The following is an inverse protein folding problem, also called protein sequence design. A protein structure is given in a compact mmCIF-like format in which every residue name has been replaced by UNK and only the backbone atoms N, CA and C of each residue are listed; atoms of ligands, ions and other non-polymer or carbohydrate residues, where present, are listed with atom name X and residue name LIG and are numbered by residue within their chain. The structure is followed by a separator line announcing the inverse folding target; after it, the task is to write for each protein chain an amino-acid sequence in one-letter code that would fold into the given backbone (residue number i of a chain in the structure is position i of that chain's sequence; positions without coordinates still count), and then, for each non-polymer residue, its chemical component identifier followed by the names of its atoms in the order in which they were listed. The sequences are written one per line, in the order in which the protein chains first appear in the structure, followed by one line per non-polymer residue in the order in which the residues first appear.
data_IF_738458410868
#
_entry.id   IF_738458410868
#
_cell.length_a   1.000
_cell.length_b   1.000
_cell.length_c   1.000
_cell.angle_alpha   90.00
_cell.angle_beta   90.00
_cell.angle_gamma   90.00
#
_symmetry.space_group_name_H-M   'P 1'
#
loop_
_entity.id
_entity.type
_entity.pdbx_description
1 polymer ?
#
# COMPACT_ATOMS: atom_id res chain seq x y z
N UNK A 1 27.74 47.73 3.42
CA UNK A 1 27.58 46.74 4.35
C UNK A 1 27.07 45.86 3.30
N UNK A 2 27.90 45.13 2.57
CA UNK A 2 28.17 43.33 3.05
C UNK A 2 27.90 42.92 4.06
N UNK A 3 27.19 41.50 3.42
CA UNK A 3 26.98 40.25 3.81
C UNK A 3 25.83 39.15 4.02
N UNK A 4 26.55 38.15 3.32
CA UNK A 4 26.44 36.93 2.77
C UNK A 4 24.84 36.39 2.17
N UNK A 5 24.55 35.91 0.85
CA UNK A 5 25.29 34.87 0.05
C UNK A 5 25.19 33.67 0.57
N UNK A 6 24.36 32.78 0.00
CA UNK A 6 24.49 31.24 -0.44
C UNK A 6 23.23 30.61 0.34
N UNK A 7 23.35 29.51 -0.70
CA UNK A 7 22.08 28.12 -0.50
C UNK A 7 21.12 27.55 0.37
N UNK A 8 20.10 27.77 -0.09
CA UNK A 8 19.02 26.99 0.58
C UNK A 8 19.12 25.71 -0.88
N UNK A 9 19.74 25.46 -1.93
CA UNK A 9 19.77 24.69 -3.19
C UNK A 9 20.81 23.45 -3.03
N UNK A 10 20.94 23.16 -1.83
CA UNK A 10 22.12 22.04 -1.40
C UNK A 10 21.28 21.21 -0.28
N UNK A 11 20.48 21.08 -0.15
CA UNK A 11 19.74 20.34 1.37
C UNK A 11 19.46 18.85 0.70
N UNK A 12 18.75 19.19 -0.69
CA UNK A 12 18.17 18.09 -1.47
C UNK A 12 19.24 17.10 -2.28
N UNK A 13 20.83 17.08 -1.98
CA UNK A 13 21.39 16.59 -3.02
C UNK A 13 22.91 15.84 -1.84
N UNK A 14 22.77 15.85 -1.05
CA UNK A 14 23.29 14.71 -0.12
C UNK A 14 22.96 13.58 0.69
N UNK A 15 22.29 12.84 0.05
CA UNK A 15 21.97 11.30 0.96
C UNK A 15 22.50 10.30 -0.61
N UNK A 16 23.19 10.66 -1.54
CA UNK A 16 24.00 9.56 -2.28
C UNK A 16 25.41 9.83 -1.53
N UNK A 17 25.33 8.72 -1.09
CA UNK A 17 26.88 8.51 -0.43
C UNK A 17 26.76 6.81 0.31
N UNK A 18 26.89 5.86 -0.77
CA UNK A 18 27.94 4.39 -0.78
C UNK A 18 27.60 3.67 0.77
N UNK A 19 26.50 2.72 -0.22
CA UNK A 19 26.55 1.32 0.22
C UNK A 19 26.51 0.43 -0.96
N UNK A 20 28.33 -0.15 -1.80
CA UNK A 20 28.98 -0.78 -2.84
C UNK A 20 28.55 -1.76 -2.17
N UNK A 21 27.93 -2.79 -2.09
CA UNK A 21 28.02 -4.53 -2.09
C UNK A 21 29.32 -4.88 -3.06
N UNK A 22 30.26 -4.43 -2.76
CA UNK A 22 31.45 -5.63 -3.28
C UNK A 22 31.23 -6.65 -3.27
N UNK A 23 30.50 -7.24 -4.27
CA UNK A 23 30.37 -8.98 -4.62
C UNK A 23 31.94 -9.32 -4.94
N UNK A 24 32.43 -10.14 -4.14
CA UNK A 24 33.39 -10.85 -4.88
C UNK A 24 33.26 -11.78 -6.07
N UNK A 25 33.84 -11.79 -6.78
CA UNK A 25 33.38 -12.48 -8.28
C UNK A 25 33.64 -14.06 -7.82
N UNK A 26 32.21 -14.98 -7.64
CA UNK A 26 32.62 -16.53 -7.76
C UNK A 26 32.53 -16.87 -9.26
N UNK A 27 33.73 -17.91 -9.44
CA UNK A 27 33.82 -18.51 -11.09
C UNK A 27 32.28 -19.29 -11.21
N UNK A 28 31.53 -18.97 -12.25
CA UNK A 28 31.66 -20.24 -13.21
C UNK A 28 29.80 -20.70 -12.95
N UNK A 29 28.78 -19.66 -13.68
CA UNK A 29 27.71 -19.88 -14.61
C UNK A 29 27.55 -18.85 -15.18
N UNK A 30 27.06 -18.31 -16.04
CA UNK A 30 26.21 -17.60 -16.89
C UNK A 30 25.22 -17.40 -16.20
N UNK A 31 25.01 -16.79 -15.59
CA UNK A 31 23.28 -16.20 -14.73
C UNK A 31 23.13 -15.15 -15.54
N UNK A 32 22.03 -14.54 -15.78
CA UNK A 32 21.77 -13.87 -16.40
C UNK A 32 21.13 -13.24 -15.38
N UNK A 33 20.96 -11.47 -15.55
CA UNK A 33 20.63 -10.94 -14.69
C UNK A 33 19.05 -10.77 -14.64
N UNK A 34 18.20 -10.85 -13.60
CA UNK A 34 17.19 -10.81 -13.20
C UNK A 34 16.07 -9.36 -13.78
N UNK A 35 15.53 -9.41 -15.05
CA UNK A 35 15.22 -8.44 -15.41
C UNK A 35 14.02 -7.68 -14.97
N UNK A 36 13.22 -6.77 -15.10
CA UNK A 36 11.68 -6.21 -15.32
C UNK A 36 10.97 -7.65 -16.02
N UNK A 37 11.08 -7.62 -17.29
CA UNK A 37 10.11 -8.16 -18.15
C UNK A 37 10.37 -10.12 -17.56
N UNK A 38 11.31 -10.64 -17.06
CA UNK A 38 11.67 -11.92 -16.77
C UNK A 38 10.74 -11.85 -15.06
N UNK A 39 10.64 -10.95 -14.14
CA UNK A 39 9.60 -10.57 -13.01
C UNK A 39 8.48 -10.68 -13.75
N UNK A 40 7.72 -9.66 -14.41
CA UNK A 40 6.81 -10.06 -15.14
C UNK A 40 5.88 -11.45 -14.98
N UNK A 41 6.97 -11.95 -16.55
CA UNK A 41 6.36 -12.92 -16.33
C UNK A 41 6.46 -14.66 -15.39
N UNK A 42 7.42 -13.94 -14.09
CA UNK A 42 7.49 -14.93 -13.05
C UNK A 42 6.33 -14.59 -12.27
N UNK A 43 5.70 -13.02 -11.91
CA UNK A 43 4.34 -12.93 -11.22
C UNK A 43 3.19 -13.53 -11.96
N UNK A 44 3.52 -13.49 -13.57
CA UNK A 44 2.38 -14.21 -13.96
C UNK A 44 2.42 -15.89 -13.91
N UNK A 45 3.26 -16.57 -14.11
CA UNK A 45 3.06 -17.78 -13.75
C UNK A 45 3.15 -18.01 -12.26
N UNK A 46 3.51 -17.33 -11.08
CA UNK A 46 2.87 -17.85 -9.90
C UNK A 46 1.62 -17.63 -9.99
N UNK A 47 1.37 -16.38 -10.73
CA UNK A 47 -0.36 -16.27 -10.45
C UNK A 47 -0.90 -17.28 -11.20
N UNK A 48 -1.00 -17.97 -12.26
CA UNK A 48 -1.38 -19.05 -13.32
C UNK A 48 -1.71 -20.55 -12.35
N UNK A 49 -0.49 -20.51 -11.53
CA UNK A 49 -0.43 -21.73 -10.54
C UNK A 49 -0.84 -21.55 -9.45
N UNK A 50 -1.73 -20.40 -8.89
CA UNK A 50 -1.81 -19.93 -7.69
C UNK A 50 -1.69 -20.01 -6.56
N UNK A 51 0.24 -19.54 -6.56
CA UNK A 51 1.11 -19.43 -5.56
C UNK A 51 0.93 -17.78 -4.51
N UNK A 52 1.13 -17.75 -3.45
CA UNK A 52 0.31 -16.75 -2.83
C UNK A 52 1.66 -16.08 -2.69
N UNK A 53 2.74 -15.91 -3.21
CA UNK A 53 4.27 -15.63 -2.90
C UNK A 53 3.67 -13.78 -2.03
N UNK A 54 3.09 -13.19 -1.96
CA UNK A 54 2.98 -12.30 -1.30
C UNK A 54 2.39 -12.74 0.33
N UNK A 55 2.11 -13.28 0.45
CA UNK A 55 1.47 -13.95 1.68
C UNK A 55 2.31 -15.36 2.45
N UNK A 56 3.24 -16.14 1.81
CA UNK A 56 4.09 -17.19 2.08
C UNK A 56 4.90 -16.92 1.62
N UNK A 57 6.28 -17.88 1.96
CA UNK A 57 7.78 -17.85 0.81
C UNK A 57 7.16 -19.12 -0.05
N UNK A 58 7.50 -19.27 -1.25
CA UNK A 58 7.20 -20.16 -1.99
C UNK A 58 8.37 -21.30 -2.12
N UNK A 59 7.56 -22.37 -2.47
CA UNK A 59 8.58 -23.67 -2.46
C UNK A 59 9.46 -23.48 -3.56
N UNK A 60 11.07 -23.60 -3.60
CA UNK A 60 11.91 -23.05 -4.15
C UNK A 60 11.80 -24.31 -5.58
N UNK A 61 11.13 -25.16 -6.02
CA UNK A 61 11.04 -25.83 -6.60
C UNK A 61 9.76 -25.27 -7.96
N UNK A 62 8.63 -24.46 -7.08
CA UNK A 62 7.74 -23.24 -7.81
C UNK A 62 8.18 -22.38 -8.18
N UNK A 63 9.04 -21.81 -7.57
CA UNK A 63 9.79 -20.81 -8.05
C UNK A 63 11.04 -20.87 -8.99
N UNK A 64 11.79 -21.76 -9.26
CA UNK A 64 12.30 -22.20 -9.92
C UNK A 64 11.71 -22.56 -11.20
N UNK A 65 10.49 -23.33 -11.47
CA UNK A 65 9.58 -23.97 -12.43
C UNK A 65 9.29 -22.66 -13.02
N UNK A 66 8.66 -21.42 -12.70
CA UNK A 66 8.37 -19.94 -12.97
C UNK A 66 9.31 -19.66 -13.36
N UNK A 67 10.50 -19.11 -12.85
CA UNK A 67 12.24 -18.87 -13.46
C UNK A 67 12.49 -19.60 -14.63
N UNK A 68 12.43 -20.68 -14.57
CA UNK A 68 12.81 -20.85 -16.05
C UNK A 68 11.66 -21.02 -17.40
N UNK A 69 10.32 -20.80 -16.66
CA UNK A 69 9.45 -20.53 -18.04
C UNK A 69 9.78 -19.14 -18.41
N UNK A 70 10.33 -18.75 -17.75
CA UNK A 70 10.32 -16.53 -17.83
C UNK A 70 11.59 -16.84 -18.33
N UNK A 71 12.52 -17.01 -18.81
CA UNK A 71 13.75 -16.77 -19.68
C UNK A 71 13.73 -17.91 -21.06
N UNK A 72 13.65 -17.10 -21.70
CA UNK A 72 14.39 -17.70 -23.19
C UNK A 72 15.76 -17.86 -23.15
N UNK A 73 15.75 -19.30 -23.55
CA UNK A 73 17.19 -20.17 -23.72
C UNK A 73 17.83 -20.67 -22.83
N UNK A 74 19.11 -20.79 -22.72
CA UNK A 74 19.89 -21.81 -21.95
C UNK A 74 20.52 -21.24 -20.89
N UNK A 75 20.05 -19.93 -20.74
CA UNK A 75 20.23 -19.21 -19.40
C UNK A 75 19.40 -19.56 -18.29
N UNK A 76 19.60 -19.89 -17.04
CA UNK A 76 18.91 -20.02 -16.26
C UNK A 76 19.27 -19.06 -15.17
N UNK A 77 18.14 -18.44 -14.12
CA UNK A 77 18.18 -17.68 -12.95
C UNK A 77 18.56 -18.95 -11.71
N UNK A 78 19.66 -18.55 -10.59
CA UNK A 78 20.07 -19.35 -9.84
C UNK A 78 19.07 -19.34 -9.07
N UNK A 79 18.93 -20.59 -8.29
CA UNK A 79 18.21 -21.17 -7.16
C UNK A 79 18.54 -19.78 -5.82
N UNK A 80 19.83 -19.60 -5.69
CA UNK A 80 19.95 -19.09 -4.73
C UNK A 80 19.87 -17.35 -4.37
N UNK A 81 19.95 -16.73 -5.85
CA UNK A 81 18.95 -15.93 -6.31
C UNK A 81 17.46 -15.74 -5.95
N UNK A 82 17.17 -16.61 -6.36
CA UNK A 82 15.51 -16.77 -5.99
C UNK A 82 15.33 -16.65 -4.73
N UNK A 83 15.99 -17.53 -3.73
CA UNK A 83 15.67 -17.83 -2.55
C UNK A 83 16.15 -16.52 -1.52
N UNK A 84 16.90 -15.66 -2.43
CA UNK A 84 17.53 -14.69 -1.31
C UNK A 84 16.56 -13.74 -1.82
N UNK A 85 15.63 -13.22 -3.00
CA UNK A 85 14.91 -12.79 -3.18
C UNK A 85 13.61 -12.82 -2.23
N UNK A 86 13.01 -13.72 -1.96
CA UNK A 86 12.22 -13.71 -1.77
C UNK A 86 12.33 -14.29 -0.17
N UNK A 87 13.69 -14.64 0.31
CA UNK A 87 13.70 -14.40 1.75
C UNK A 87 13.45 -13.06 2.15
N UNK A 88 13.94 -11.79 0.88
CA UNK A 88 14.16 -10.57 2.01
C UNK A 88 12.67 -9.93 1.37
N UNK A 89 12.24 -10.26 0.80
CA UNK A 89 10.36 -10.49 0.47
C UNK A 89 9.48 -10.67 1.82
N UNK A 90 9.86 -11.52 2.34
CA UNK A 90 9.35 -12.46 3.17
C UNK A 90 9.57 -11.69 4.73
N UNK A 91 11.09 -11.99 4.94
CA UNK A 91 11.57 -10.40 6.05
C UNK A 91 11.00 -9.41 6.13
N UNK A 92 11.32 -8.73 5.00
CA UNK A 92 10.52 -6.73 4.90
C UNK A 92 9.14 -7.22 5.45
N UNK A 93 8.04 -8.03 5.02
CA UNK A 93 6.85 -8.05 5.70
C UNK A 93 6.67 -8.61 7.36
N UNK A 94 7.50 -9.11 7.76
CA UNK A 94 8.16 -9.70 9.13
C UNK A 94 7.95 -8.64 10.13
N UNK A 95 9.24 -7.80 10.07
CA UNK A 95 9.44 -6.52 10.03
C UNK A 95 8.47 -5.53 10.41
N UNK A 96 7.25 -5.20 10.36
CA UNK A 96 6.29 -4.29 10.99
C UNK A 96 7.16 -2.79 11.74
N UNK A 97 8.52 -3.02 11.78
CA UNK A 97 8.81 -1.77 12.34
C UNK A 97 10.31 -1.64 11.23
N UNK A 98 9.63 -1.04 10.40
CA UNK A 98 10.22 -0.03 9.68
C UNK A 98 10.38 0.78 10.49
N UNK A 99 11.83 1.44 10.53
CA UNK A 99 11.54 2.92 11.45
C UNK A 99 10.90 4.05 10.25
N UNK A 100 10.35 4.50 11.22
CA UNK A 100 9.92 6.06 10.44
C UNK A 100 10.61 6.66 9.29
N UNK A 101 12.01 6.63 9.29
CA UNK A 101 13.04 6.32 8.81
C UNK A 101 13.49 6.07 7.58
N UNK A 102 12.60 5.24 7.42
CA UNK A 102 12.60 4.19 5.94
C UNK A 102 11.81 3.82 5.36
N UNK A 103 10.70 4.62 5.13
CA UNK A 103 9.99 4.30 3.61
C UNK A 103 10.38 3.98 2.99
N UNK A 104 9.93 2.93 1.74
CA UNK A 104 10.68 2.86 0.63
C UNK A 104 10.22 3.55 -0.23
N UNK A 105 11.12 4.28 -1.39
CA UNK A 105 11.04 5.08 -2.45
C UNK A 105 9.74 5.12 -3.02
N UNK A 106 9.97 3.58 -3.66
CA UNK A 106 8.57 3.66 -4.63
C UNK A 106 7.12 3.70 -3.78
N UNK A 107 7.12 3.69 -2.63
CA UNK A 107 6.12 3.50 -2.06
C UNK A 107 5.00 4.78 -1.80
N UNK A 108 5.81 5.99 -1.86
CA UNK A 108 5.21 7.21 -1.76
C UNK A 108 4.83 7.70 -3.52
N UNK A 109 6.03 7.27 -4.33
CA UNK A 109 5.09 7.15 -5.71
C UNK A 109 4.06 6.52 -6.06
N UNK A 110 3.80 5.14 -5.77
CA UNK A 110 3.06 4.09 -5.81
C UNK A 110 1.83 4.84 -5.62
N UNK A 111 1.49 5.13 -4.25
CA UNK A 111 0.67 5.63 -3.29
C UNK A 111 -0.26 7.14 -4.39
N UNK A 112 0.90 7.80 -4.01
CA UNK A 112 0.76 9.13 -5.01
C UNK A 112 -0.39 9.15 -6.42
N UNK A 113 0.39 8.02 -6.90
CA UNK A 113 0.12 7.74 -8.37
C UNK A 113 -1.09 6.70 -8.32
N UNK A 114 -1.83 5.67 -7.38
CA UNK A 114 -3.02 5.01 -7.15
C UNK A 114 -4.06 6.18 -6.80
N UNK A 115 -3.55 6.84 -5.81
CA UNK A 115 -4.15 8.24 -5.25
C UNK A 115 -5.06 9.04 -6.46
N UNK A 116 -3.99 9.41 -7.21
CA UNK A 116 -4.30 9.96 -8.73
C UNK A 116 -5.47 9.54 -9.34
N UNK A 117 -5.51 8.57 -9.52
CA UNK A 117 -6.79 7.33 -10.35
C UNK A 117 -7.57 7.04 -9.92
N UNK A 118 -7.63 7.02 -8.38
CA UNK A 118 -9.01 7.38 -7.64
C UNK A 118 -9.68 8.30 -7.74
N UNK A 119 -8.88 9.54 -7.78
CA UNK A 119 -9.28 11.19 -7.64
C UNK A 119 -10.11 11.31 -9.04
N UNK A 120 -9.16 10.95 -9.97
CA UNK A 120 -10.12 10.67 -11.21
C UNK A 120 -10.91 9.26 -11.64
N UNK A 121 -11.64 9.11 -10.60
CA UNK A 121 -13.11 8.52 -9.97
C UNK A 121 -12.75 6.38 -11.10
N UNK A 122 -11.58 6.70 -10.80
CA UNK A 122 -10.83 4.87 -11.14
C UNK A 122 -11.76 4.16 -10.19
N UNK A 123 -12.32 2.81 -10.33
CA UNK A 123 -12.26 1.84 -9.01
C UNK A 123 -11.16 1.40 -8.98
N UNK A 124 -11.19 0.52 -7.45
CA UNK A 124 -10.16 -0.18 -7.12
C UNK A 124 -10.15 -1.77 -7.74
N UNK A 125 -11.03 -1.71 -8.57
CA UNK A 125 -11.44 -3.08 -9.47
C UNK A 125 -10.37 -2.58 -10.82
N UNK A 126 -10.88 -1.56 -11.31
CA UNK A 126 -10.34 -1.00 -12.72
C UNK A 126 -8.64 -0.89 -12.19
N UNK A 127 -8.10 -0.56 -11.17
CA UNK A 127 -6.71 0.29 -10.92
C UNK A 127 -6.05 -1.53 -10.85
N UNK A 128 -6.82 -2.41 -10.29
CA UNK A 128 -6.46 -3.96 -10.15
C UNK A 128 -6.24 -4.74 -11.27
N UNK A 129 -7.48 -4.35 -12.49
CA UNK A 129 -7.09 -5.20 -13.37
C UNK A 129 -6.50 -4.51 -14.59
N UNK A 130 -6.34 -3.24 -14.84
CA UNK A 130 -6.30 -2.31 -15.75
C UNK A 130 -4.79 -1.68 -15.88
N UNK A 131 -4.72 -1.11 -14.86
CA UNK A 131 -3.73 -0.67 -14.24
C UNK A 131 -2.29 -0.66 -13.24
N UNK A 132 -2.62 -2.12 -13.02
CA UNK A 132 -1.38 -2.27 -11.85
C UNK A 132 -0.14 -2.48 -12.87
N UNK A 133 -0.30 -3.29 -13.87
CA UNK A 133 0.60 -3.46 -14.66
C UNK A 133 1.35 -2.35 -15.13
N UNK A 134 1.02 -1.00 -15.59
CA UNK A 134 1.22 0.07 -16.12
C UNK A 134 2.13 1.29 -14.97
N UNK A 135 1.56 1.27 -13.85
CA UNK A 135 2.06 1.68 -12.39
C UNK A 135 3.03 1.23 -12.05
N UNK A 136 3.45 0.03 -11.99
CA UNK A 136 4.26 -0.83 -11.20
C UNK A 136 5.30 -0.72 -12.72
N UNK A 137 5.58 -1.17 -13.98
CA UNK A 137 6.06 -0.65 -14.61
C UNK A 137 7.05 1.02 -15.19
N UNK A 138 5.76 1.76 -14.46
CA UNK A 138 6.05 3.25 -14.22
C UNK A 138 7.19 3.93 -13.16
N UNK A 139 6.79 2.84 -11.77
CA UNK A 139 7.60 3.14 -10.95
C UNK A 139 9.05 2.30 -10.97
N UNK A 140 9.29 1.38 -11.27
CA UNK A 140 10.49 0.23 -11.76
C UNK A 140 11.15 1.44 -12.54
N UNK A 141 10.48 2.65 -13.67
CA UNK A 141 11.44 3.23 -14.45
C UNK A 141 11.55 4.58 -13.86
N UNK A 142 11.30 5.14 -12.96
CA UNK A 142 11.38 6.39 -12.31
C UNK A 142 11.68 6.28 -11.10
N UNK A 143 11.87 5.01 -10.26
CA UNK A 143 12.37 5.08 -8.56
C UNK A 143 13.76 4.32 -8.32
N UNK A 144 14.27 4.28 -9.74
CA UNK A 144 15.84 3.34 -9.73
C UNK A 144 15.60 2.30 -8.92
N UNK A 145 14.45 1.71 -9.12
CA UNK A 145 14.25 0.71 -8.47
C UNK A 145 15.05 -0.94 -8.39
N UNK A 146 15.57 -1.47 -7.76
CA UNK A 146 16.49 -2.49 -8.29
C UNK A 146 15.50 -4.05 -8.64
N UNK A 147 15.74 -4.69 -9.32
CA UNK A 147 14.66 -5.53 -10.42
C UNK A 147 14.38 -6.38 -9.18
N UNK A 148 14.67 -6.91 -7.55
CA UNK A 148 14.45 -7.46 -6.77
C UNK A 148 13.10 -6.87 -6.08
N UNK A 149 13.26 -5.48 -5.97
CA UNK A 149 11.93 -4.63 -5.42
C UNK A 149 10.67 -4.81 -6.23
N UNK A 150 11.23 -5.01 -7.58
CA UNK A 150 9.42 -5.16 -8.39
C UNK A 150 8.64 -6.66 -7.51
N UNK A 151 8.71 -7.44 -7.20
CA UNK A 151 7.73 -8.38 -6.22
C UNK A 151 7.43 -7.67 -4.94
N UNK A 152 7.98 -6.71 -4.65
CA UNK A 152 7.57 -5.94 -3.67
C UNK A 152 6.71 -4.92 -3.84
N UNK A 153 7.04 -3.99 -5.15
CA UNK A 153 6.28 -2.98 -5.28
C UNK A 153 4.23 -4.11 -5.68
N UNK A 154 4.72 -5.32 -6.25
CA UNK A 154 3.84 -5.93 -6.50
C UNK A 154 2.79 -6.40 -5.70
N UNK A 155 3.72 -6.81 -4.74
CA UNK A 155 2.84 -7.13 -3.82
C UNK A 155 2.08 -5.91 -2.58
N UNK A 156 2.97 -4.82 -2.28
CA UNK A 156 2.24 -3.81 -1.90
C UNK A 156 0.83 -3.13 -2.37
N UNK A 157 1.31 -3.40 -4.13
CA UNK A 157 0.01 -3.04 -4.71
C UNK A 157 -0.96 -3.55 -4.46
N UNK A 158 -1.08 -4.96 -4.32
CA UNK A 158 -1.77 -5.81 -4.56
C UNK A 158 -3.05 -5.95 -2.68
N UNK A 159 -1.77 -5.55 -1.95
CA UNK A 159 -2.14 -5.41 -0.64
C UNK A 159 -2.84 -4.40 0.25
N UNK A 160 -2.20 -3.21 -0.75
CA UNK A 160 -3.25 -2.12 -0.80
C UNK A 160 -5.19 -2.19 -1.20
N UNK A 161 -4.54 -3.27 -2.21
CA UNK A 161 -6.35 -2.90 -3.35
C UNK A 161 -7.09 -3.76 -2.39
N UNK A 162 -6.22 -5.04 -1.83
CA UNK A 162 -7.34 -6.25 -0.72
C UNK A 162 -7.57 -5.64 0.15
N UNK A 163 -6.68 -5.12 0.85
CA UNK A 163 -7.13 -4.33 2.17
C UNK A 163 -8.33 -3.36 2.05
N UNK A 164 -7.78 -2.51 1.12
CA UNK A 164 -8.94 -1.17 0.91
C UNK A 164 -10.46 -1.87 0.21
N UNK A 165 -10.01 -2.82 -0.67
CA UNK A 165 -11.54 -3.62 -1.40
C UNK A 165 -12.53 -3.91 -0.05
N UNK A 166 -11.60 -4.86 0.99
CA UNK A 166 -12.46 -5.15 2.09
C UNK A 166 -12.94 -4.23 3.16
N UNK A 167 -12.16 -3.28 3.31
CA UNK A 167 -12.38 -2.16 4.18
C UNK A 167 -13.34 -1.17 3.46
N UNK A 168 -13.81 -0.84 2.07
CA UNK A 168 -14.53 -0.49 1.83
C UNK A 168 -16.08 -1.16 1.31
N UNK A 169 -15.82 -2.16 1.53
CA UNK A 169 -16.93 -3.32 1.78
C UNK A 169 -17.84 -2.95 3.04
N UNK A 170 -16.92 -2.71 4.32
CA UNK A 170 -17.50 -2.17 5.49
C UNK A 170 -18.23 -1.33 5.48
N UNK A 171 -17.53 -0.11 4.83
CA UNK A 171 -17.89 1.16 5.09
C UNK A 171 -19.32 1.66 3.97
N UNK A 172 -19.48 0.74 2.76
CA UNK A 172 -20.64 0.91 1.87
C UNK A 172 -22.13 -0.29 2.78
N UNK A 173 -21.89 -1.40 3.49
CA UNK A 173 -22.33 -1.56 4.34
C UNK A 173 -23.62 -0.77 5.69
N UNK A 174 -22.34 -0.32 6.65
CA UNK A 174 -22.61 0.55 7.24
C UNK A 174 -23.13 2.14 6.59
N UNK A 175 -22.68 2.32 5.47
CA UNK A 175 -23.60 3.71 4.84
C UNK A 175 -24.96 3.11 4.39
N UNK A 176 -25.57 1.82 3.66
CA UNK A 176 -26.66 1.28 3.05
C UNK A 176 -27.75 0.93 4.81
N UNK A 177 -27.18 0.33 5.74
CA UNK A 177 -27.57 0.77 6.52
C UNK A 177 -28.05 1.71 7.12
N UNK A 178 -27.55 2.86 7.51
CA UNK A 178 -27.57 3.82 7.98
C UNK A 178 -28.45 4.75 7.34
N UNK A 179 -28.42 3.95 5.58
CA UNK A 179 -29.18 5.21 4.57
C UNK A 179 -31.09 4.52 4.84
N UNK A 180 -31.41 3.31 5.31
CA UNK A 180 -32.26 2.82 5.20
C UNK A 180 -33.20 3.50 7.01
N UNK A 181 -32.68 3.99 7.75
CA UNK A 181 -32.89 4.41 8.42
C UNK A 181 -33.13 5.88 8.40
N UNK A 182 -32.26 6.57 7.98
CA UNK A 182 -32.86 7.96 7.61
C UNK A 182 -33.77 8.07 6.69
N UNK A 183 -34.09 7.16 5.74
CA UNK A 183 -35.20 7.19 4.86
C UNK A 183 -36.46 6.89 5.77
N UNK A 184 -36.02 5.87 6.51
CA UNK A 184 -37.35 5.37 7.23
C UNK A 184 -37.94 6.37 8.35
N UNK A 185 -37.31 7.89 8.07
CA UNK A 185 -38.03 9.00 8.95
C UNK A 185 -38.52 8.48 10.47
N UNK A 186 -37.85 8.29 11.38
CA UNK A 186 -38.40 7.55 12.47
C UNK A 186 -39.12 9.06 13.40
N UNK A 187 -40.13 8.39 14.17
CA UNK A 187 -41.10 9.45 15.06
C UNK A 187 -41.29 9.09 16.23
N UNK A 188 -41.10 7.88 16.41
CA UNK A 188 -41.40 8.16 18.26
C UNK A 188 -39.84 7.99 18.96
N UNK A 189 -40.20 7.79 20.11
CA UNK A 189 -39.00 7.39 21.26
C UNK A 189 -38.34 6.41 20.90
N UNK A 190 -39.42 5.75 20.78
CA UNK A 190 -38.30 3.69 20.33
C UNK A 190 -37.71 3.52 19.12
N UNK A 191 -38.30 4.07 17.92
CA UNK A 191 -37.80 4.20 16.76
C UNK A 191 -36.14 4.72 16.89
N UNK A 192 -36.46 6.36 17.97
CA UNK A 192 -35.41 6.89 17.64
C UNK A 192 -34.23 6.72 18.40
N UNK A 193 -34.53 5.72 19.54
CA UNK A 193 -33.99 5.24 20.70
C UNK A 193 -32.98 3.74 19.47
N UNK A 194 -33.81 3.17 18.95
CA UNK A 194 -33.41 1.90 18.20
C UNK A 194 -32.38 2.41 16.70
N UNK A 195 -32.48 3.08 16.03
CA UNK A 195 -31.63 4.13 15.47
C UNK A 195 -30.15 4.66 16.19
N UNK A 196 -30.51 4.92 17.31
CA UNK A 196 -28.97 5.04 18.06
C UNK A 196 -28.70 4.28 18.29
N UNK A 197 -29.01 3.33 18.54
CA UNK A 197 -28.13 1.81 18.98
C UNK A 197 -27.65 1.11 18.04
N UNK A 198 -28.75 1.40 16.54
CA UNK A 198 -27.72 0.68 15.33
C UNK A 198 -26.79 1.45 14.77
N UNK A 199 -26.83 2.79 14.83
CA UNK A 199 -25.43 3.83 14.78
C UNK A 199 -25.03 3.62 15.53
N UNK A 200 -24.68 3.38 16.91
CA UNK A 200 -23.41 2.95 17.62
C UNK A 200 -22.79 1.44 17.46
N UNK A 201 -23.70 0.49 16.79
CA UNK A 201 -23.40 -0.27 16.62
C UNK A 201 -22.17 -0.56 15.19
N UNK A 202 -22.65 0.50 14.14
CA UNK A 202 -22.12 0.76 12.92
C UNK A 202 -21.17 1.70 13.24
N UNK A 203 -20.82 2.06 13.86
CA UNK A 203 -19.74 2.75 14.52
C UNK A 203 -18.68 2.28 14.99
N UNK A 204 -18.76 1.08 15.67
CA UNK A 204 -18.43 -0.16 16.43
C UNK A 204 -17.31 -0.72 15.76
N UNK A 205 -18.38 -1.33 14.64
CA UNK A 205 -17.72 -1.80 13.36
C UNK A 205 -16.97 -1.43 12.21
N UNK A 206 -17.44 0.29 12.82
CA UNK A 206 -16.85 0.89 11.00
C UNK A 206 -14.97 0.72 12.04
N UNK A 207 -14.79 1.33 13.67
CA UNK A 207 -13.91 1.25 14.37
C UNK A 207 -13.02 -0.15 13.90
N UNK A 208 -13.33 -1.43 14.19
CA UNK A 208 -12.97 -2.66 14.39
C UNK A 208 -12.28 -2.37 12.68
N UNK A 209 -13.35 -2.30 11.44
CA UNK A 209 -12.55 -2.51 10.37
C UNK A 209 -11.69 -2.08 9.90
N UNK A 210 -11.32 -0.68 10.25
CA UNK A 210 -10.05 0.52 10.50
C UNK A 210 -9.02 -0.47 11.00
N UNK A 211 -9.07 -0.78 12.47
CA UNK A 211 -8.11 -1.51 13.28
C UNK A 211 -7.51 -2.85 12.72
N UNK A 212 -8.62 -3.50 11.78
CA UNK A 212 -8.41 -4.38 10.72
C UNK A 212 -7.64 -4.42 9.76
N UNK A 213 -7.82 -3.60 9.05
CA UNK A 213 -7.16 -2.96 7.89
C UNK A 213 -5.64 -2.68 8.14
N UNK A 214 -5.64 -1.72 9.71
CA UNK A 214 -4.27 -0.98 9.73
C UNK A 214 -3.24 -2.20 10.06
N UNK A 215 -4.07 -3.30 10.88
CA UNK A 215 -2.94 -4.55 11.55
C UNK A 215 -2.77 -5.29 10.27
N UNK A 216 -3.68 -5.60 9.20
CA UNK A 216 -3.66 -6.18 8.04
C UNK A 216 -2.68 -6.20 6.86
N UNK A 217 -2.03 -4.80 7.05
CA UNK A 217 -0.81 -4.00 6.14
C UNK A 217 0.53 -4.67 6.38
N UNK A 218 1.04 -5.23 5.94
CA UNK A 218 2.25 -5.70 5.74
C UNK A 218 3.61 -5.05 5.13
N UNK A 219 3.14 -4.77 4.16
CA UNK A 219 4.13 -4.30 2.85
C UNK A 219 3.68 -2.58 3.04
N UNK A 220 2.93 -1.99 2.75
CA UNK A 220 2.45 -0.51 3.06
C UNK A 220 2.70 0.11 3.87
N UNK A 221 3.63 1.35 4.39
CA UNK A 221 3.41 1.73 5.26
C UNK A 221 2.40 2.96 5.62
N UNK A 222 2.07 2.59 7.10
CA UNK A 222 0.50 2.50 7.72
C UNK A 222 0.31 4.23 7.36
N UNK A 223 0.89 4.93 7.79
CA UNK A 223 0.83 6.72 7.11
C UNK A 223 -0.01 6.37 5.93
N UNK A 224 0.80 5.72 5.13
CA UNK A 224 0.67 6.38 3.55
C UNK A 224 -0.66 5.70 3.34
N UNK A 225 -0.81 4.42 3.95
CA UNK A 225 -1.98 3.61 3.76
C UNK A 225 -3.31 4.50 4.65
N UNK A 226 -3.26 5.13 5.22
CA UNK A 226 -4.11 5.76 5.90
C UNK A 226 -4.34 6.71 5.03
N UNK A 227 -3.60 7.71 4.26
CA UNK A 227 -3.80 8.85 3.09
C UNK A 227 -4.47 8.28 2.07
N UNK A 228 -4.43 7.12 1.40
CA UNK A 228 -4.78 6.02 0.52
C UNK A 228 -6.64 6.43 0.81
N UNK A 229 -7.01 5.68 1.66
CA UNK A 229 -8.30 5.20 2.58
C UNK A 229 -9.04 6.61 2.39
N UNK A 230 -8.62 7.57 2.62
CA UNK A 230 -9.29 8.99 3.03
C UNK A 230 -9.65 8.98 1.25
N UNK A 231 -8.43 9.26 0.12
CA UNK A 231 -8.74 9.68 -0.90
C UNK A 231 -9.94 8.90 -1.59
N UNK A 232 -10.06 7.43 -1.06
CA UNK A 232 -10.75 6.53 -1.58
C UNK A 232 -12.33 6.75 -1.18
N UNK A 233 -12.68 7.29 0.14
CA UNK A 233 -13.49 7.03 0.94
C UNK A 233 -14.29 8.46 0.36
N UNK A 234 -13.62 9.84 -0.12
CA UNK A 234 -14.31 10.75 -0.74
C UNK A 234 -14.50 10.73 -2.09
N UNK A 235 -13.46 10.01 -2.82
CA UNK A 235 -13.41 9.81 -3.94
C UNK A 235 -15.10 8.77 -4.40
N UNK A 236 -15.01 7.79 -3.56
CA UNK A 236 -16.39 6.84 -3.37
C UNK A 236 -17.60 7.59 -3.16
N UNK A 237 -17.97 8.91 -2.55
CA UNK A 237 -18.81 10.26 -2.16
C UNK A 237 -19.59 10.32 -3.85
N UNK A 238 -20.18 9.72 -3.96
CA UNK A 238 -21.26 10.21 -5.17
C UNK A 238 -22.37 10.73 -4.26
N UNK A 239 -22.34 12.42 -4.60
CA UNK A 239 -23.15 13.61 -3.97
C UNK A 239 -23.32 13.75 -2.76
N UNK A 240 -24.07 14.89 -2.15
CA UNK A 240 -24.35 15.74 -1.32
C UNK A 240 -25.20 14.54 -0.13
N UNK A 241 -24.56 13.01 0.08
CA UNK A 241 -25.69 12.90 1.50
C UNK A 241 -24.70 13.04 2.36
N UNK A 242 -25.49 13.59 3.40
CA UNK A 242 -25.34 14.09 4.78
C UNK A 242 -24.60 12.61 5.62
N UNK A 243 -25.27 11.40 5.01
CA UNK A 243 -24.57 10.35 6.07
C UNK A 243 -22.91 9.78 5.10
N UNK A 244 -22.98 10.32 4.05
CA UNK A 244 -21.34 10.20 3.39
C UNK A 244 -20.26 11.08 3.91
N UNK A 245 -21.14 12.12 4.18
CA UNK A 245 -20.30 13.34 4.97
C UNK A 245 -19.52 12.80 6.61
N UNK A 246 -20.92 12.18 7.01
CA UNK A 246 -20.87 12.09 8.26
C UNK A 246 -19.92 10.76 8.66
N UNK A 247 -19.70 9.89 7.67
CA UNK A 247 -19.45 8.59 7.74
C UNK A 247 -16.97 9.11 7.45
N UNK A 248 -17.50 9.77 6.17
CA UNK A 248 -16.12 10.49 6.22
C UNK A 248 -15.62 11.17 7.58
N UNK A 249 -15.99 12.10 7.88
CA UNK A 249 -15.90 12.72 9.16
C UNK A 249 -15.37 12.25 10.45
N UNK A 250 -15.99 10.81 10.24
CA UNK A 250 -15.80 9.86 11.50
C UNK A 250 -14.39 8.54 10.78
N UNK A 251 -14.36 8.56 10.00
CA UNK A 251 -13.11 7.88 9.45
C UNK A 251 -12.43 9.24 9.96
N UNK A 252 -12.17 10.07 9.40
CA UNK A 252 -11.04 11.11 9.34
C UNK A 252 -10.52 11.27 10.83
N UNK A 253 -11.76 11.26 11.83
CA UNK A 253 -11.40 11.30 13.32
C UNK A 253 -10.45 10.29 13.65
N UNK A 254 -11.04 9.04 13.45
CA UNK A 254 -10.19 7.63 13.83
C UNK A 254 -9.52 7.68 13.64
N UNK A 255 -9.12 7.91 12.17
CA UNK A 255 -7.57 8.13 11.71
C UNK A 255 -6.79 8.86 12.36
N UNK A 256 -6.94 9.97 12.54
CA UNK A 256 -6.13 10.78 13.58
C UNK A 256 -5.82 10.48 14.90
N UNK A 257 -7.08 10.06 15.41
CA UNK A 257 -6.38 9.35 17.10
C UNK A 257 -5.87 8.22 16.49
N UNK A 258 -5.85 7.26 15.95
CA UNK A 258 -5.13 6.22 15.53
C UNK A 258 -3.48 6.00 15.60
N UNK A 259 -3.46 7.47 14.85
CA UNK A 259 -2.01 7.70 13.99
C UNK A 259 -1.50 8.29 15.22
N UNK A 260 -2.05 9.33 16.20
CA UNK A 260 -1.25 9.80 17.53
C UNK A 260 -0.78 8.79 18.68
N UNK A 261 -1.49 7.26 18.47
CA UNK A 261 -1.00 6.20 19.25
C UNK A 261 0.16 5.39 18.39
N UNK A 262 0.49 5.47 16.93
CA UNK A 262 1.71 4.74 16.51
C UNK A 262 2.85 6.10 16.62
N UNK A 263 3.41 7.15 17.07
CA UNK A 263 4.32 7.69 16.75
C UNK A 263 4.31 8.10 18.96
N UNK A 264 5.49 7.62 19.18
CA UNK A 264 6.33 7.84 20.43
C UNK A 264 6.21 9.24 20.59
N UNK A 265 5.78 9.65 22.01
CA UNK A 265 5.34 11.23 22.00
C UNK A 265 6.58 12.55 21.55
N UNK A 266 7.92 11.66 21.45
CA UNK A 266 9.03 12.87 21.39
C UNK A 266 8.92 13.21 19.56
N UNK A 267 8.34 13.11 18.60
CA UNK A 267 7.80 13.57 17.21
C UNK A 267 6.84 14.52 17.40
N UNK A 268 5.99 15.22 17.78
CA UNK A 268 4.86 16.21 17.95
C UNK A 268 5.49 17.33 18.20
N UNK A 269 6.52 17.90 17.63
CA UNK A 269 7.15 19.15 17.44
C UNK A 269 6.15 19.97 16.65
N UNK A 270 5.49 20.91 17.34
CA UNK A 270 4.32 21.77 16.96
C UNK A 270 4.97 22.78 15.50
N UNK A 271 3.67 22.21 15.11
CA UNK A 271 3.26 23.55 14.15
C UNK A 271 3.12 22.90 12.64
N UNK A 272 1.90 22.25 12.20
CA UNK A 272 1.88 22.39 10.52
C UNK A 272 0.00 22.68 10.83
N UNK A 273 0.05 23.85 10.70
CA UNK A 273 -1.18 25.11 10.07
C UNK A 273 -1.17 24.61 8.57
N UNK A 274 -2.92 24.18 8.29
CA UNK A 274 -3.26 23.55 6.52
C UNK A 274 -4.05 24.79 6.63
N UNK A 275 -3.50 25.87 6.05
CA UNK A 275 -4.19 26.60 5.31
C UNK A 275 -6.06 26.47 4.53
#
# INVERSE_FOLDING_TARGET
MIGRKRSWLCIFMLCILEISFESNPDSGSSTRPLTTDVVDKMIKCLGEKHIKFCNEKPNLGELKTCANSSVEGADKISETVLEQIFTKLIEARGNNLLPTDRIPRYQTYLITKMNQYISERHSLHLLSQLKMKELIRGISRFAEVRENEYFEIYCTFKELIDVSSQFMKSVQSIYHELKQLADNHPKTDTEISNVKGITLSATKTLIKSIEESYSSVKFAFRIMFGSFISTLVISSLKEHDKIQDGLHDKIRRIRIETMSFTEPPEYIQAGIVFF
#
